data_IF_902626611878
#
_entry.id   IF_902626611878
#
_cell.length_a   1.000
_cell.length_b   1.000
_cell.length_c   1.000
_cell.angle_alpha   90.00
_cell.angle_beta   90.00
_cell.angle_gamma   90.00
#
_symmetry.space_group_name_H-M   'P 1'
#
loop_
_entity.id
_entity.type
_entity.pdbx_description
1 polymer ?
#
# COMPACT_ATOMS: atom_id res chain seq x y z
N UNK A 1 5.50 4.66 -8.66
CA UNK A 1 3.66 4.15 -8.77
C UNK A 1 3.81 3.94 -6.97
N UNK A 2 2.72 4.36 -6.59
CA UNK A 2 2.48 4.22 -5.21
C UNK A 2 1.02 3.36 -5.07
N UNK A 3 1.26 2.43 -4.38
CA UNK A 3 -0.46 1.13 -3.90
C UNK A 3 -0.69 1.96 -2.61
N UNK A 4 -1.99 1.57 -2.67
CA UNK A 4 -2.51 1.65 -1.66
C UNK A 4 -3.90 0.28 -0.91
N UNK A 5 -4.06 0.01 -0.14
CA UNK A 5 -4.20 -1.43 0.03
C UNK A 5 -4.54 -1.43 1.95
N UNK A 6 -4.64 -2.71 1.97
CA UNK A 6 -5.23 -3.32 3.21
C UNK A 6 -4.31 -4.62 3.49
N UNK A 7 -4.74 -4.73 4.98
CA UNK A 7 -4.37 -6.23 5.63
C UNK A 7 -5.86 -6.66 6.10
N UNK A 8 -5.93 -8.04 6.06
CA UNK A 8 -7.36 -8.22 6.72
C UNK A 8 -6.65 -9.10 7.85
N UNK A 9 -7.60 -9.24 8.80
CA UNK A 9 -7.04 -10.18 10.09
C UNK A 9 -6.70 -11.81 9.66
N UNK A 10 -6.59 -12.48 8.74
CA UNK A 10 -5.90 -13.28 8.54
C UNK A 10 -5.05 -13.66 7.89
N UNK A 11 -4.17 -12.33 7.41
CA UNK A 11 -2.89 -11.64 7.18
C UNK A 11 -3.02 -11.23 5.35
N UNK A 12 -4.21 -11.77 4.88
CA UNK A 12 -4.18 -11.44 3.33
C UNK A 12 -4.24 -9.85 3.29
N UNK A 13 -3.08 -9.71 2.08
CA UNK A 13 -3.06 -8.47 2.06
C UNK A 13 -4.01 -8.01 0.16
N UNK A 14 -4.35 -7.11 0.11
CA UNK A 14 -5.15 -6.25 -0.97
C UNK A 14 -5.21 -5.17 -1.00
N UNK A 15 -4.17 -4.76 -2.41
CA UNK A 15 -4.20 -3.60 -3.06
C UNK A 15 -5.86 -2.83 -3.52
N UNK A 16 -6.06 -1.91 -3.06
CA UNK A 16 -7.30 -1.32 -3.57
C UNK A 16 -7.00 0.06 -4.74
N UNK A 17 -5.78 0.50 -5.06
CA UNK A 17 -5.81 1.03 -5.91
C UNK A 17 -4.12 1.23 -6.05
N UNK A 18 -4.01 1.49 -7.14
CA UNK A 18 -2.32 2.29 -7.48
C UNK A 18 -2.04 3.68 -8.57
N UNK A 19 -1.79 4.98 -7.27
CA UNK A 19 -2.03 6.08 -7.76
C UNK A 19 -0.51 6.70 -7.79
N UNK A 20 -0.40 7.94 -8.99
CA UNK A 20 0.69 8.68 -9.17
C UNK A 20 1.15 9.62 -8.25
N UNK A 21 2.11 9.78 -7.24
CA UNK A 21 2.32 10.92 -6.57
C UNK A 21 1.95 10.91 -5.64
N UNK A 22 2.60 10.86 -4.25
CA UNK A 22 2.79 11.14 -2.63
C UNK A 22 1.16 11.91 -2.17
N UNK A 23 0.91 12.84 -3.06
CA UNK A 23 -0.35 13.88 -2.35
C UNK A 23 -1.43 12.57 -2.86
N UNK A 24 -1.86 12.09 -4.08
CA UNK A 24 -2.67 11.40 -4.35
C UNK A 24 -3.08 9.42 -3.31
N UNK A 25 -1.85 9.07 -3.23
CA UNK A 25 -1.57 8.21 -2.53
C UNK A 25 -1.73 8.78 -0.74
N UNK A 26 -1.95 10.12 -0.14
CA UNK A 26 -2.40 10.28 1.33
C UNK A 26 -3.79 10.44 1.42
N UNK A 27 -4.20 11.23 -0.17
CA UNK A 27 -5.86 11.27 -0.06
C UNK A 27 -6.65 9.24 -0.45
N UNK A 28 -6.07 8.55 -1.16
CA UNK A 28 -6.51 7.36 -0.93
C UNK A 28 -6.24 7.03 0.30
N UNK A 29 -5.25 6.48 0.75
CA UNK A 29 -4.85 5.80 2.44
C UNK A 29 -6.10 6.46 3.55
N UNK A 30 -6.38 7.85 3.54
CA UNK A 30 -7.30 8.80 4.08
C UNK A 30 -8.54 8.34 4.18
N UNK A 31 -8.91 8.50 2.38
CA UNK A 31 -10.61 7.58 1.75
C UNK A 31 -10.49 6.14 2.55
N UNK A 32 -9.36 5.41 2.07
CA UNK A 32 -9.83 4.25 2.37
C UNK A 32 -9.89 3.64 4.22
N UNK A 33 -8.97 4.30 4.83
CA UNK A 33 -8.75 4.24 6.28
C UNK A 33 -10.48 4.42 6.78
N UNK A 34 -10.97 5.37 6.16
CA UNK A 34 -12.62 5.57 6.76
C UNK A 34 -13.39 4.50 6.21
N UNK A 35 -13.41 4.02 4.73
CA UNK A 35 -14.60 3.36 4.42
C UNK A 35 -13.88 1.51 5.34
N UNK A 36 -12.47 1.32 5.96
CA UNK A 36 -12.76 0.31 6.25
C UNK A 36 -13.06 0.74 7.55
N UNK A 37 -12.70 1.19 8.07
CA UNK A 37 -13.01 1.57 9.96
C UNK A 37 -14.05 0.83 10.77
N UNK A 38 -15.21 0.38 10.14
CA UNK A 38 -16.23 -0.49 10.52
C UNK A 38 -15.98 -2.06 10.17
N UNK A 39 -15.08 -2.38 9.07
CA UNK A 39 -14.94 -3.20 8.73
C UNK A 39 -14.28 -4.64 9.54
N UNK A 40 -14.83 -5.09 10.77
CA UNK A 40 -13.87 -6.12 11.44
C UNK A 40 -12.87 -7.15 10.65
N UNK A 41 -12.60 -7.46 9.81
CA UNK A 41 -12.11 -8.32 9.20
C UNK A 41 -10.66 -7.55 8.77
N UNK A 42 -10.61 -6.43 8.97
CA UNK A 42 -9.25 -5.42 8.34
C UNK A 42 -8.65 -5.48 9.92
N UNK A 43 -7.39 -5.51 9.69
CA UNK A 43 -6.24 -5.07 10.86
C UNK A 43 -5.47 -3.17 10.27
N UNK A 44 -5.29 -3.34 8.84
CA UNK A 44 -4.25 -2.21 8.85
C UNK A 44 -4.34 -1.75 7.48
N UNK A 45 -4.38 -0.70 7.36
CA UNK A 45 -4.14 -0.19 5.34
C UNK A 45 -3.07 0.46 5.62
N UNK A 46 -2.29 0.68 4.43
CA UNK A 46 -0.91 0.51 3.53
C UNK A 46 -0.77 1.47 2.96
N UNK A 47 0.47 2.19 2.76
CA UNK A 47 1.12 2.56 1.00
C UNK A 47 2.28 1.54 1.17
N UNK A 48 2.57 1.25 -0.04
CA UNK A 48 3.79 0.42 -0.90
C UNK A 48 4.19 1.59 -1.83
N UNK A 49 5.92 1.44 -1.99
CA UNK A 49 6.17 2.30 -3.28
C UNK A 49 6.87 1.16 -4.31
N UNK A 50 6.66 1.03 -5.51
CA UNK A 50 7.40 0.72 -6.76
C UNK A 50 9.11 1.08 -6.28
N UNK A 51 9.61 -0.22 -6.33
CA UNK A 51 11.31 -0.22 -5.65
C UNK A 51 12.33 -0.67 -7.36
N UNK A 52 13.26 -0.20 -7.55
CA UNK A 52 13.63 -0.89 -8.92
C UNK A 52 15.19 -1.03 -8.30
N UNK A 53 15.74 -2.26 -8.37
CA UNK A 53 16.88 -2.78 -8.01
C UNK A 53 18.00 -2.72 -8.82
N UNK A 54 18.97 -1.75 -8.80
CA UNK A 54 20.53 -2.07 -9.39
C UNK A 54 21.17 -1.94 -8.48
N UNK A 55 21.84 -3.23 -8.70
CA UNK A 55 22.98 -3.52 -7.79
C UNK A 55 24.80 -3.61 -8.69
N UNK A 56 23.81 -3.60 -10.14
CA UNK A 56 25.09 -4.15 -10.90
C UNK A 56 24.77 -3.92 -12.51
N UNK A 57 24.06 -2.79 -12.68
CA UNK A 57 23.16 -2.68 -14.10
C UNK A 57 22.33 -3.54 -14.74
N UNK A 58 21.93 -4.30 -14.28
CA UNK A 58 21.59 -5.69 -15.03
C UNK A 58 20.16 -6.44 -14.18
N UNK A 59 18.96 -6.43 -14.27
CA UNK A 59 18.28 -7.15 -14.11
C UNK A 59 16.84 -5.75 -12.79
N UNK A 60 16.16 -4.79 -13.58
CA UNK A 60 15.31 -3.98 -13.23
C UNK A 60 13.91 -4.79 -12.62
N UNK A 61 14.28 -5.43 -11.68
CA UNK A 61 12.69 -6.56 -11.36
C UNK A 61 12.34 -5.33 -10.46
N UNK A 62 10.79 -5.08 -10.82
CA UNK A 62 10.26 -4.21 -10.03
C UNK A 62 9.38 -4.73 -8.83
N UNK A 63 9.36 -4.35 -7.52
CA UNK A 63 9.19 -4.85 -6.41
C UNK A 63 8.55 -3.87 -5.69
N UNK A 64 7.06 -3.63 -4.64
CA UNK A 64 6.51 -3.42 -3.89
C UNK A 64 7.15 -3.42 -2.49
N UNK A 65 7.39 -2.60 -1.98
CA UNK A 65 7.73 -2.37 -0.05
C UNK A 65 6.87 -1.73 0.23
N UNK A 66 6.25 -2.21 1.66
CA UNK A 66 5.26 -1.80 2.45
C UNK A 66 6.37 -0.84 2.89
N UNK A 67 5.95 1.02 2.68
CA UNK A 67 6.51 1.89 3.13
C UNK A 67 5.96 2.52 4.65
N UNK A 68 4.65 2.37 4.53
CA UNK A 68 4.07 2.60 6.30
C UNK A 68 2.56 1.74 6.00
N UNK A 69 2.33 1.50 7.48
CA UNK A 69 1.32 1.05 7.65
C UNK A 69 0.12 1.59 8.71
N UNK A 70 -0.95 1.60 9.22
CA UNK A 70 -1.76 2.22 10.48
C UNK A 70 -3.13 0.97 10.50
N UNK A 71 -2.55 0.99 11.80
CA UNK A 71 -4.02 -0.02 12.48
C UNK A 71 -5.32 0.67 12.50
N UNK A 72 -6.41 0.26 12.38
CA UNK A 72 -8.10 0.45 12.46
C UNK A 72 -8.39 0.01 13.30
#
# INVERSE_FOLDING_TARGET
MIQVGFTKKDGSEVVEETVQGAPNANEALANLKTAKKSDNTVSKVWLAMQRFTDENGQKVDAYWDIYAEIDL
#
